data_IF_424145833454
#
_entry.id   IF_424145833454
#
_cell.length_a   1.000
_cell.length_b   1.000
_cell.length_c   1.000
_cell.angle_alpha   90.00
_cell.angle_beta   90.00
_cell.angle_gamma   90.00
#
_symmetry.space_group_name_H-M   'P 1'
#
loop_
_entity.id
_entity.type
_entity.pdbx_description
1 polymer ?
#
# COMPACT_ATOMS: atom_id res chain seq x y z
N UNK A 1 11.75 13.06 18.82
CA UNK A 1 11.40 14.22 18.79
C UNK A 1 10.12 14.82 18.25
N UNK A 2 9.28 14.63 19.01
CA UNK A 2 7.52 15.29 18.67
C UNK A 2 7.83 17.17 19.00
N UNK A 3 7.06 17.29 18.03
CA UNK A 3 7.30 18.92 18.35
C UNK A 3 6.09 19.20 18.97
N UNK A 4 5.39 18.43 20.21
CA UNK A 4 4.39 18.27 20.36
C UNK A 4 3.23 18.73 19.70
N UNK A 5 3.38 18.16 18.25
CA UNK A 5 2.37 19.08 17.00
C UNK A 5 2.22 17.77 16.35
N UNK A 6 1.25 17.26 15.34
CA UNK A 6 1.84 15.94 14.45
C UNK A 6 2.25 15.82 13.60
N UNK A 7 2.93 17.34 12.94
CA UNK A 7 3.80 17.60 12.16
C UNK A 7 5.63 17.70 12.65
N UNK A 8 6.26 17.45 12.19
CA UNK A 8 7.52 17.53 12.78
C UNK A 8 7.91 19.09 11.49
N UNK A 9 8.38 19.63 12.37
CA UNK A 9 8.77 21.54 11.47
C UNK A 9 10.26 21.40 12.04
N UNK A 10 10.65 20.29 13.41
CA UNK A 10 11.52 21.12 14.37
C UNK A 10 12.49 19.56 14.83
N UNK A 11 14.06 19.74 14.32
CA UNK A 11 14.96 20.69 14.43
C UNK A 11 15.48 20.21 12.77
N UNK A 12 14.58 19.46 12.21
CA UNK A 12 14.80 19.35 10.48
C UNK A 12 13.14 19.31 10.39
N UNK A 13 12.89 19.60 8.98
CA UNK A 13 11.67 19.76 8.28
C UNK A 13 11.77 18.45 8.09
N UNK A 14 10.52 17.64 8.35
CA UNK A 14 10.09 15.95 8.10
C UNK A 14 9.62 16.88 6.43
N UNK A 15 9.82 16.25 5.24
CA UNK A 15 9.72 16.59 3.79
C UNK A 15 8.29 16.11 3.69
N UNK A 16 8.17 15.45 4.26
CA UNK A 16 7.12 14.49 4.29
C UNK A 16 5.21 14.85 5.30
N UNK A 17 5.61 15.85 5.95
CA UNK A 17 4.57 17.14 6.63
C UNK A 17 3.78 15.93 7.28
N UNK A 18 4.44 15.03 8.49
CA UNK A 18 4.12 13.95 9.68
C UNK A 18 4.81 13.64 10.84
N UNK A 19 4.40 12.63 11.35
CA UNK A 19 5.06 12.44 12.45
C UNK A 19 6.50 12.29 12.40
N UNK A 20 6.99 11.75 13.87
CA UNK A 20 8.63 11.42 13.71
C UNK A 20 8.58 10.39 12.79
N UNK A 21 9.92 9.63 12.55
CA UNK A 21 10.07 7.82 12.62
C UNK A 21 9.95 7.23 13.93
N UNK A 22 10.48 7.75 15.13
CA UNK A 22 10.34 6.84 16.05
C UNK A 22 8.84 6.58 16.65
N UNK A 23 7.59 7.61 16.43
CA UNK A 23 6.28 7.97 16.62
C UNK A 23 5.97 6.44 15.55
N UNK A 24 6.14 6.22 14.48
CA UNK A 24 5.45 5.30 13.46
C UNK A 24 6.10 4.31 13.53
N UNK A 25 7.99 4.42 13.79
CA UNK A 25 8.42 2.65 14.89
C UNK A 25 7.15 2.18 16.42
N UNK A 26 7.22 3.14 16.72
CA UNK A 26 5.85 2.73 18.01
C UNK A 26 4.64 2.53 17.70
N UNK A 27 4.48 3.19 16.60
CA UNK A 27 2.76 2.82 15.80
C UNK A 27 2.90 1.20 15.08
N UNK A 28 4.22 0.34 15.00
CA UNK A 28 4.23 -0.41 14.03
C UNK A 28 5.03 -0.20 12.94
N UNK A 29 5.64 0.73 12.48
CA UNK A 29 6.10 0.72 11.07
C UNK A 29 7.45 -0.33 11.06
N UNK A 30 7.69 -0.75 9.72
CA UNK A 30 8.59 -1.67 9.38
C UNK A 30 9.66 -1.43 10.31
N UNK A 31 10.49 -1.92 10.90
CA UNK A 31 11.64 -1.28 11.68
C UNK A 31 12.39 -2.76 12.16
N UNK A 32 13.38 -3.44 11.36
CA UNK A 32 14.30 -4.56 11.56
C UNK A 32 14.53 -4.95 13.02
N UNK A 33 15.00 -3.84 13.77
CA UNK A 33 15.51 -4.42 14.85
C UNK A 33 14.55 -4.37 16.03
N UNK A 34 13.30 -4.33 15.59
CA UNK A 34 11.78 -4.44 16.37
C UNK A 34 11.54 -6.17 15.84
N UNK A 35 11.83 -6.39 14.64
CA UNK A 35 11.31 -7.96 14.53
C UNK A 35 12.42 -8.94 14.29
N UNK A 36 13.70 -8.35 14.70
CA UNK A 36 15.13 -10.00 14.98
C UNK A 36 15.94 -9.20 15.89
N UNK A 37 17.03 -10.00 16.06
CA UNK A 37 18.07 -9.02 16.90
C UNK A 37 19.37 -8.84 15.55
N UNK A 38 19.73 -7.58 15.48
CA UNK A 38 20.75 -7.46 15.18
C UNK A 38 22.27 -7.13 15.30
N UNK A 39 23.18 -7.86 15.08
CA UNK A 39 24.74 -7.84 15.81
C UNK A 39 24.91 -7.15 16.02
N UNK A 40 25.04 -5.91 14.36
CA UNK A 40 25.36 -4.55 14.51
C UNK A 40 25.37 -3.64 15.94
N UNK A 41 23.78 -4.13 16.71
CA UNK A 41 23.08 -3.19 17.69
C UNK A 41 23.64 -3.99 18.95
N UNK A 42 23.71 -5.14 19.22
CA UNK A 42 24.44 -6.29 20.05
C UNK A 42 26.34 -5.24 20.43
N UNK A 43 27.24 -5.00 19.89
CA UNK A 43 28.19 -4.73 19.75
C UNK A 43 28.57 -3.02 20.65
N UNK A 44 27.36 -2.38 19.63
CA UNK A 44 27.53 -0.91 20.09
C UNK A 44 26.74 -0.77 22.28
N UNK A 45 27.93 -0.40 22.42
CA UNK A 45 27.63 -0.37 23.78
C UNK A 45 27.21 0.98 24.76
N UNK A 46 27.31 1.78 23.34
CA UNK A 46 26.51 3.48 23.74
C UNK A 46 25.56 3.61 22.60
N UNK A 47 24.32 2.88 21.99
CA UNK A 47 23.22 3.21 21.49
C UNK A 47 21.91 2.99 22.51
N UNK A 48 22.42 3.21 23.98
CA UNK A 48 20.65 2.60 24.66
C UNK A 48 20.39 4.28 24.47
N UNK A 49 19.71 4.86 23.60
CA UNK A 49 19.19 6.32 23.88
C UNK A 49 18.72 6.48 22.53
N UNK A 50 17.67 5.69 21.90
CA UNK A 50 17.04 6.56 20.83
C UNK A 50 15.60 7.67 21.48
N UNK A 51 15.50 8.91 20.73
CA UNK A 51 14.46 9.33 21.30
C UNK A 51 13.26 9.19 21.45
N UNK A 52 12.69 8.81 23.12
CA UNK A 52 11.52 8.56 23.06
C UNK A 52 10.61 8.95 21.97
N UNK A 53 9.44 7.99 21.81
CA UNK A 53 8.34 8.44 21.17
C UNK A 53 7.51 9.83 21.64
N UNK A 54 7.15 10.06 22.63
CA UNK A 54 7.10 11.04 23.63
C UNK A 54 7.97 12.04 23.92
N UNK A 55 9.14 12.39 23.01
CA UNK A 55 9.90 13.61 23.74
C UNK A 55 9.29 15.02 23.08
N UNK A 56 8.73 15.86 23.46
CA UNK A 56 8.82 17.34 23.11
C UNK A 56 10.13 18.00 23.26
N UNK A 57 11.03 18.57 22.23
CA UNK A 57 12.00 19.36 22.27
C UNK A 57 11.30 20.88 23.18
N UNK A 58 11.68 21.58 24.33
CA UNK A 58 11.16 22.43 25.04
C UNK A 58 11.87 23.59 24.16
N UNK A 59 12.85 23.47 24.07
CA UNK A 59 13.92 24.55 23.23
C UNK A 59 14.86 24.40 22.58
N UNK A 60 15.27 25.03 21.49
CA UNK A 60 16.42 25.12 20.54
C UNK A 60 18.11 24.37 20.84
N UNK A 61 17.89 25.06 22.05
CA UNK A 61 19.78 24.81 22.46
C UNK A 61 20.25 23.31 23.02
N UNK A 62 18.97 22.27 23.57
CA UNK A 62 18.91 21.53 23.89
C UNK A 62 19.15 19.74 23.01
N UNK A 63 20.43 19.98 22.74
CA UNK A 63 20.63 18.42 22.05
C UNK A 63 20.66 16.89 22.81
N UNK A 64 20.21 17.26 24.12
CA UNK A 64 20.32 16.11 24.38
C UNK A 64 19.38 15.88 25.75
N UNK A 65 18.36 16.96 25.99
CA UNK A 65 17.54 16.37 27.21
C UNK A 65 16.12 16.44 26.70
N UNK A 66 16.45 15.36 25.83
CA UNK A 66 15.10 14.78 25.72
C UNK A 66 15.26 13.06 26.24
N UNK A 67 14.20 12.77 26.81
CA UNK A 67 14.03 11.58 27.40
C UNK A 67 14.41 10.40 26.44
N UNK A 68 15.49 9.50 26.51
CA UNK A 68 15.77 8.55 26.02
C UNK A 68 15.35 7.18 26.26
N UNK A 69 15.56 6.48 25.25
CA UNK A 69 14.37 5.17 25.53
C UNK A 69 15.23 4.41 25.25
N UNK A 70 15.34 3.26 25.59
CA UNK A 70 15.13 1.70 25.06
C UNK A 70 14.47 1.62 23.94
N UNK A 71 15.03 0.03 23.21
CA UNK A 71 14.44 -0.11 22.04
C UNK A 71 13.07 -1.34 21.84
N UNK A 72 13.18 -1.50 23.22
CA UNK A 72 11.71 -2.40 23.58
C UNK A 72 10.81 -0.93 23.57
N UNK A 73 10.96 0.01 24.37
CA UNK A 73 10.03 1.12 24.49
C UNK A 73 10.26 1.83 23.40
N UNK A 74 10.80 1.59 22.41
CA UNK A 74 10.61 2.64 21.10
C UNK A 74 9.78 1.33 20.56
N UNK A 75 10.08 0.48 20.37
CA UNK A 75 9.02 -0.89 19.40
C UNK A 75 7.53 -1.00 20.19
N UNK A 76 7.49 -0.46 21.37
CA UNK A 76 5.77 -0.27 21.72
C UNK A 76 5.60 -1.20 22.80
N UNK A 77 6.64 -1.92 23.22
CA UNK A 77 6.63 -3.42 24.13
C UNK A 77 6.84 -2.21 25.44
N UNK A 78 5.15 -2.47 26.05
CA UNK A 78 4.71 -1.91 27.31
C UNK A 78 5.81 -2.36 28.65
N UNK A 79 7.33 -2.92 28.25
CA UNK A 79 8.84 -3.51 29.31
C UNK A 79 9.10 -2.60 30.01
N UNK A 80 8.52 -1.75 30.94
CA UNK A 80 8.32 -0.65 31.78
C UNK A 80 9.65 -1.41 32.80
N UNK A 81 10.48 -2.65 32.65
CA UNK A 81 11.25 -3.08 33.50
C UNK A 81 11.96 -4.47 33.10
N UNK A 82 11.86 -4.57 31.96
CA UNK A 82 12.84 -5.61 31.38
C UNK A 82 13.74 -4.81 30.94
N UNK A 83 14.80 -5.15 30.78
CA UNK A 83 16.44 -5.16 29.56
C UNK A 83 16.15 -6.52 28.88
N UNK A 84 16.22 -5.68 27.56
CA UNK A 84 16.41 -6.19 26.77
C UNK A 84 17.58 -7.46 26.57
N UNK A 85 17.10 -8.67 26.97
CA UNK A 85 18.45 -9.48 26.75
C UNK A 85 19.68 -9.41 25.44
N UNK A 86 21.06 -8.62 26.12
CA UNK A 86 21.62 -8.06 24.40
C UNK A 86 21.73 -6.92 24.89
N UNK A 87 20.87 -6.04 25.37
CA UNK A 87 21.32 -4.50 25.55
C UNK A 87 21.00 -3.67 26.83
N UNK A 88 22.35 -3.64 27.58
CA UNK A 88 22.23 -3.13 28.60
C UNK A 88 22.25 -3.80 29.78
N UNK A 89 22.39 -5.22 30.00
CA UNK A 89 22.28 -6.41 30.80
C UNK A 89 24.12 -6.44 31.62
N UNK A 90 24.24 -6.22 32.45
CA UNK A 90 25.66 -5.61 33.14
C UNK A 90 26.48 -7.23 32.28
N UNK A 91 27.76 -7.40 32.41
CA UNK A 91 28.27 -8.18 31.46
C UNK A 91 28.28 -9.70 32.82
N UNK A 92 28.14 -10.61 32.82
CA UNK A 92 27.67 -11.76 34.08
C UNK A 92 26.26 -12.18 34.08
N UNK A 93 25.40 -11.67 33.96
CA UNK A 93 23.89 -12.42 34.04
C UNK A 93 23.58 -13.20 32.78
N UNK A 94 24.37 -14.31 32.62
CA UNK A 94 23.75 -15.17 31.96
C UNK A 94 22.43 -16.13 32.36
N UNK A 95 21.54 -15.32 32.59
CA UNK A 95 20.20 -16.32 32.81
C UNK A 95 19.49 -15.70 31.26
N UNK A 96 19.41 -17.22 30.50
CA UNK A 96 18.62 -17.52 29.94
C UNK A 96 17.61 -17.70 29.23
N UNK A 97 17.10 -16.17 28.51
CA UNK A 97 16.27 -15.54 27.90
C UNK A 97 16.71 -15.16 27.05
N UNK A 98 16.88 -15.76 25.81
CA UNK A 98 17.04 -15.22 24.44
C UNK A 98 15.70 -14.68 24.09
N UNK A 99 15.33 -13.82 24.47
CA UNK A 99 14.21 -13.05 24.26
C UNK A 99 14.49 -12.02 22.81
N UNK A 100 14.30 -12.92 21.55
CA UNK A 100 14.01 -12.15 20.50
C UNK A 100 13.27 -11.20 20.06
N UNK A 101 12.99 -10.37 19.59
CA UNK A 101 12.30 -9.27 19.31
C UNK A 101 11.59 -10.06 18.29
N UNK A 102 10.28 -10.41 18.32
CA UNK A 102 9.02 -11.13 17.23
C UNK A 102 7.81 -10.98 16.61
N UNK A 103 7.77 -9.15 16.31
CA UNK A 103 7.11 -8.12 15.82
C UNK A 103 6.50 -8.11 14.51
N UNK A 104 6.51 -9.52 14.26
CA UNK A 104 6.09 -10.03 12.47
C UNK A 104 5.00 -9.20 12.33
N UNK A 105 4.19 -9.08 13.04
CA UNK A 105 2.77 -7.95 12.31
C UNK A 105 3.53 -6.75 11.52
N UNK A 106 4.58 -6.40 12.05
CA UNK A 106 5.51 -4.77 11.11
C UNK A 106 5.81 -5.28 9.72
N UNK A 107 5.04 -6.59 9.53
CA UNK A 107 5.24 -6.42 7.94
C UNK A 107 3.76 -6.72 7.02
N UNK A 108 2.56 -6.20 7.90
CA UNK A 108 1.37 -5.88 7.71
C UNK A 108 0.92 -4.62 8.26
N UNK A 109 1.30 -4.01 9.28
CA UNK A 109 0.67 -2.88 9.72
C UNK A 109 1.20 -1.76 9.45
N UNK A 110 2.48 -1.73 8.51
CA UNK A 110 2.72 -0.41 7.92
C UNK A 110 2.13 -0.15 6.38
N UNK A 111 1.60 -1.24 6.08
CA UNK A 111 0.52 -1.20 4.96
C UNK A 111 -0.43 -0.17 4.93
N UNK A 112 -1.09 0.27 5.91
CA UNK A 112 -1.97 1.19 6.53
C UNK A 112 -1.22 2.56 7.14
N UNK A 113 0.40 2.45 7.48
CA UNK A 113 0.34 3.66 7.97
C UNK A 113 1.20 4.70 7.24
N UNK A 114 1.62 5.69 7.70
CA UNK A 114 2.12 6.90 6.50
C UNK A 114 3.25 7.70 6.93
N UNK A 115 4.40 8.30 6.53
CA UNK A 115 5.14 8.84 7.30
C UNK A 115 4.46 10.69 6.99
N UNK A 116 3.55 10.81 6.25
CA UNK A 116 3.03 12.53 6.38
C UNK A 116 1.71 12.28 5.43
N UNK A 117 1.34 13.59 5.35
CA UNK A 117 0.35 13.80 4.80
C UNK A 117 0.47 14.34 3.03
N UNK A 118 1.75 14.58 2.11
CA UNK A 118 2.01 14.70 0.94
C UNK A 118 1.97 13.16 1.08
N UNK A 119 2.68 11.88 1.69
CA UNK A 119 2.91 10.75 1.57
C UNK A 119 1.48 10.44 1.12
N UNK A 120 0.79 9.85 2.08
CA UNK A 120 -0.54 9.46 2.21
C UNK A 120 -1.43 10.33 0.63
N UNK A 121 -0.88 11.51 0.43
CA UNK A 121 -1.84 12.15 -0.87
C UNK A 121 -1.58 11.71 -1.73
N UNK A 122 -0.22 11.25 -1.90
CA UNK A 122 0.61 10.67 -3.31
C UNK A 122 -0.07 9.09 -3.79
N UNK A 123 -0.07 8.40 -2.13
CA UNK A 123 -0.18 7.17 -2.45
C UNK A 123 -2.47 6.88 -2.63
N UNK A 124 -2.85 7.87 -1.92
CA UNK A 124 -4.33 7.81 -2.41
C UNK A 124 -4.55 8.57 -3.92
N UNK A 125 -3.82 9.67 -4.43
CA UNK A 125 -3.86 9.48 -6.05
C UNK A 125 -3.77 8.62 -7.02
N UNK A 126 -2.15 7.89 -6.65
CA UNK A 126 -2.39 6.33 -7.22
C UNK A 126 -3.25 4.98 -7.15
N UNK A 127 -3.84 4.93 -5.74
CA UNK A 127 -4.85 4.47 -5.40
C UNK A 127 -6.39 4.73 -5.92
N UNK A 128 -6.34 5.83 -6.46
CA UNK A 128 -7.78 6.39 -7.33
C UNK A 128 -7.65 6.48 -8.87
N UNK A 129 -6.56 6.71 -9.13
CA UNK A 129 -6.42 6.28 -10.42
C UNK A 129 -5.85 4.89 -10.97
N UNK A 130 -4.95 4.72 -10.72
CA UNK A 130 -4.47 3.08 -11.34
C UNK A 130 -5.16 2.32 -10.57
N UNK A 131 -5.33 2.38 -9.31
CA UNK A 131 -5.93 0.86 -8.50
C UNK A 131 -7.24 0.98 -8.22
N UNK A 132 -8.07 1.91 -8.70
CA UNK A 132 -9.54 1.92 -9.19
C UNK A 132 -10.04 1.62 -10.20
N UNK A 133 -9.25 1.46 -11.24
CA UNK A 133 -9.14 1.19 -12.75
C UNK A 133 -8.66 -0.67 -12.62
N UNK A 134 -7.66 -1.05 -11.97
CA UNK A 134 -7.64 -2.23 -12.12
C UNK A 134 -8.34 -3.17 -11.53
N UNK A 135 -9.44 -2.15 -9.84
CA UNK A 135 -10.30 -3.17 -9.68
C UNK A 135 -11.73 -3.27 -10.59
N UNK A 136 -11.38 -2.53 -10.84
CA UNK A 136 -13.25 -2.42 -11.94
C UNK A 136 -12.97 -3.43 -12.70
N UNK A 137 -11.67 -3.93 -13.49
CA UNK A 137 -10.95 -5.34 -14.27
C UNK A 137 -10.75 -6.53 -13.92
N UNK A 138 -10.53 -6.78 -12.78
CA UNK A 138 -10.18 -7.85 -11.93
C UNK A 138 -11.55 -7.91 -10.98
N UNK A 139 -12.29 -7.17 -10.22
CA UNK A 139 -13.07 -7.60 -9.26
C UNK A 139 -12.13 -7.15 -7.66
N UNK A 140 -12.95 -6.47 -6.53
CA UNK A 140 -12.70 -6.57 -5.43
C UNK A 140 -11.68 -7.53 -4.93
N UNK A 141 -12.29 -8.56 -4.89
CA UNK A 141 -11.37 -9.81 -4.27
C UNK A 141 -10.24 -10.06 -4.89
N UNK A 142 -10.19 -9.64 -5.85
CA UNK A 142 -8.65 -10.31 -5.98
C UNK A 142 -8.00 -8.85 -6.43
N UNK A 143 -8.16 -8.05 -6.97
CA UNK A 143 -7.84 -6.47 -6.02
C UNK A 143 -6.81 -6.67 -4.64
N UNK A 144 -8.31 -6.70 -3.92
CA UNK A 144 -7.37 -7.15 -2.79
C UNK A 144 -6.79 -7.94 -1.97
N UNK A 145 -6.56 -9.18 -2.98
CA UNK A 145 -5.67 -10.08 -2.49
C UNK A 145 -4.16 -9.81 -2.80
N UNK A 146 -4.37 -9.50 -3.68
CA UNK A 146 -2.46 -8.97 -4.88
C UNK A 146 -2.50 -7.23 -3.86
N UNK A 147 -3.16 -6.65 -3.46
CA UNK A 147 -3.35 -5.46 -2.94
C UNK A 147 -2.26 -5.83 -1.46
N UNK A 148 -2.81 -6.25 -0.31
CA UNK A 148 -2.22 -7.00 0.60
C UNK A 148 -0.96 -7.92 0.16
N UNK A 149 -0.90 -9.12 -0.16
CA UNK A 149 0.05 -9.47 -0.50
C UNK A 149 1.33 -8.80 -0.93
N UNK A 150 0.97 -8.20 -2.02
CA UNK A 150 2.21 -7.27 -2.71
C UNK A 150 2.56 -6.24 -1.34
N UNK A 151 1.81 -5.75 -0.57
CA UNK A 151 2.37 -5.35 0.49
C UNK A 151 3.20 -5.81 1.43
N UNK A 152 2.62 -7.45 2.07
CA UNK A 152 2.82 -7.71 3.20
C UNK A 152 5.00 -8.30 2.18
N UNK A 153 4.74 -8.93 1.05
CA UNK A 153 5.99 -9.33 0.05
C UNK A 153 7.07 -7.98 -0.07
N UNK A 154 6.61 -7.38 -0.31
CA UNK A 154 7.38 -5.33 -0.48
C UNK A 154 8.17 -5.77 1.31
N UNK A 155 7.60 -5.33 2.62
CA UNK A 155 8.10 -5.39 3.42
C UNK A 155 8.67 -7.07 3.35
N UNK A 156 8.43 -7.75 3.54
CA UNK A 156 9.27 -9.16 3.41
C UNK A 156 10.89 -8.65 2.66
N UNK A 157 10.69 -8.19 1.76
CA UNK A 157 12.29 -7.60 1.54
C UNK A 157 12.82 -6.21 1.46
N UNK A 158 11.87 -5.69 1.91
CA UNK A 158 12.43 -4.70 2.48
C UNK A 158 13.26 -4.69 4.06
N UNK A 159 12.56 -5.54 4.44
CA UNK A 159 13.06 -6.24 6.11
C UNK A 159 14.20 -6.73 5.67
N UNK A 160 14.69 -7.29 4.86
CA UNK A 160 15.72 -8.26 4.41
C UNK A 160 17.10 -7.65 3.72
N UNK A 161 16.58 -6.93 2.79
CA UNK A 161 17.87 -6.05 1.96
C UNK A 161 17.78 -4.49 2.34
N UNK A 162 16.83 -3.75 2.77
CA UNK A 162 16.66 -2.19 3.38
C UNK A 162 17.97 -1.91 4.12
N UNK A 163 18.45 -1.29 3.71
CA UNK A 163 19.31 -0.62 5.06
C UNK A 163 19.14 -0.33 6.35
N UNK A 164 19.45 -0.90 7.51
CA UNK A 164 19.54 -1.30 8.72
C UNK A 164 19.46 0.25 9.59
N UNK A 165 18.11 0.21 10.56
CA UNK A 165 17.97 1.47 11.29
C UNK A 165 16.84 2.45 11.01
N UNK A 166 16.37 2.17 9.70
CA UNK A 166 15.63 2.81 8.60
C UNK A 166 13.93 2.38 8.74
N UNK A 167 13.33 3.12 9.63
CA UNK A 167 11.80 3.04 9.33
C UNK A 167 11.12 3.26 8.29
N UNK A 168 10.57 2.07 7.67
CA UNK A 168 9.47 1.74 6.55
C UNK A 168 7.90 1.95 6.75
N UNK A 169 7.26 2.75 6.24
CA UNK A 169 5.91 2.64 6.07
C UNK A 169 5.42 2.89 4.65
N UNK A 170 3.62 2.53 4.89
CA UNK A 170 3.52 3.55 3.37
C UNK A 170 2.38 2.21 2.22
N UNK A 171 1.57 2.52 1.99
CA UNK A 171 0.39 1.43 1.07
C UNK A 171 1.82 1.29 -0.58
N UNK A 172 2.90 2.28 -0.43
CA UNK A 172 3.12 1.87 -1.59
C UNK A 172 3.74 0.73 -2.25
N UNK A 173 3.98 -0.21 -1.52
CA UNK A 173 4.50 -1.55 -1.82
C UNK A 173 3.34 -2.19 -2.62
N UNK A 174 1.88 -1.95 -2.17
CA UNK A 174 0.94 -2.39 -2.41
C UNK A 174 0.75 -1.87 -3.94
N UNK A 175 0.86 -0.83 -3.82
CA UNK A 175 0.77 -0.03 -4.88
C UNK A 175 1.51 -0.85 -6.02
N UNK A 176 3.20 -0.92 -5.97
CA UNK A 176 3.69 -0.93 -6.93
C UNK A 176 3.17 -2.81 -7.53
N UNK A 177 2.61 -3.65 -6.67
CA UNK A 177 1.78 -4.83 -7.29
C UNK A 177 0.88 -4.35 -8.28
N UNK A 178 0.21 -3.41 -7.59
CA UNK A 178 -0.94 -3.28 -8.57
C UNK A 178 -0.33 -2.49 -10.15
N UNK A 179 0.61 -1.47 -10.01
CA UNK A 179 1.54 -1.47 -11.25
C UNK A 179 2.11 -1.96 -11.78
N UNK A 180 2.35 -3.28 -11.27
CA UNK A 180 2.62 -4.40 -12.33
C UNK A 180 1.85 -5.21 -12.67
N UNK A 181 0.52 -5.50 -11.94
CA UNK A 181 -0.41 -5.90 -12.75
C UNK A 181 -1.19 -4.91 -14.08
N UNK A 182 -0.81 -4.10 -13.86
CA UNK A 182 -1.08 -2.65 -14.96
C UNK A 182 -0.20 -3.12 -16.03
N UNK A 183 0.88 -3.03 -15.85
CA UNK A 183 1.94 -3.93 -16.97
C UNK A 183 1.79 -4.65 -17.40
N UNK A 184 0.86 -5.94 -16.87
CA UNK A 184 1.00 -7.34 -17.20
C UNK A 184 -0.40 -7.28 -18.32
N UNK A 185 -1.52 -6.36 -18.06
CA UNK A 185 -2.59 -6.48 -18.72
C UNK A 185 -2.27 -5.52 -19.54
N UNK A 186 -1.15 -4.79 -19.64
CA UNK A 186 -0.90 -3.99 -20.96
C UNK A 186 -0.14 -4.95 -22.06
N UNK A 187 0.55 -5.80 -21.54
CA UNK A 187 1.38 -7.25 -22.10
C UNK A 187 0.44 -7.97 -22.91
N UNK A 188 -0.68 -8.51 -22.42
CA UNK A 188 -1.55 -9.34 -22.67
C UNK A 188 -2.64 -8.86 -23.40
N UNK A 189 -2.63 -7.74 -24.06
CA UNK A 189 -4.03 -6.75 -24.55
C UNK A 189 -3.01 -6.19 -25.19
N UNK A 190 -2.16 -6.10 -25.77
CA UNK A 190 -0.54 -5.77 -26.53
C UNK A 190 -1.37 -5.10 -27.73
N UNK A 191 -2.68 -5.99 -28.51
CA UNK A 191 -2.47 -5.98 -30.29
C UNK A 191 -4.02 -5.39 -30.09
N UNK A 192 -4.54 -4.95 -29.13
CA UNK A 192 -5.59 -4.85 -28.73
C UNK A 192 -5.99 -3.26 -28.57
N UNK A 193 -5.03 -2.81 -28.15
CA UNK A 193 -4.55 -1.32 -27.94
C UNK A 193 -4.67 -0.61 -28.87
N UNK A 194 -5.33 0.53 -29.04
CA UNK A 194 -4.66 1.59 -29.58
C UNK A 194 -3.06 2.34 -29.95
N UNK A 195 -2.59 2.35 -29.11
CA UNK A 195 -1.61 2.53 -29.15
C UNK A 195 -0.29 1.99 -28.08
N UNK A 196 -0.53 0.94 -27.87
CA UNK A 196 0.21 0.17 -26.96
C UNK A 196 1.75 0.58 -26.64
N UNK A 197 2.24 0.93 -27.43
CA UNK A 197 3.64 1.57 -26.96
C UNK A 197 3.81 3.14 -26.32
N UNK A 198 2.62 4.00 -26.46
CA UNK A 198 2.37 5.33 -25.63
C UNK A 198 1.81 5.05 -24.26
N UNK A 199 0.97 4.11 -24.29
CA UNK A 199 0.39 3.23 -22.73
C UNK A 199 1.89 2.76 -22.39
N UNK A 200 2.96 1.68 -22.61
CA UNK A 200 4.15 0.94 -22.16
C UNK A 200 4.86 2.12 -22.07
N UNK A 201 5.43 3.67 -22.74
CA UNK A 201 5.97 4.75 -22.05
C UNK A 201 6.16 5.12 -20.73
N UNK A 202 4.48 5.45 -20.62
CA UNK A 202 3.45 6.33 -19.81
C UNK A 202 3.88 5.16 -18.11
N UNK A 203 3.60 3.71 -18.36
CA UNK A 203 3.58 3.08 -16.97
C UNK A 203 5.28 2.95 -16.85
N UNK A 204 5.93 3.02 -17.90
CA UNK A 204 7.66 3.04 -17.62
C UNK A 204 8.22 4.24 -17.03
N UNK A 205 7.57 5.44 -17.32
CA UNK A 205 7.55 6.98 -16.33
C UNK A 205 7.75 6.46 -15.56
N UNK A 206 6.04 5.94 -15.10
CA UNK A 206 5.56 5.64 -13.63
C UNK A 206 6.35 5.25 -13.17
N UNK A 207 6.58 3.84 -13.28
CA UNK A 207 7.84 3.02 -12.78
C UNK A 207 8.91 3.73 -12.47
N UNK A 208 9.43 4.35 -13.37
CA UNK A 208 10.81 5.49 -13.08
C UNK A 208 10.71 6.98 -11.98
N UNK A 209 9.53 7.42 -12.11
CA UNK A 209 8.96 8.47 -11.09
C UNK A 209 8.99 7.73 -9.75
N UNK A 210 8.30 6.60 -9.93
CA UNK A 210 7.77 6.12 -8.53
C UNK A 210 9.10 5.50 -7.36
N UNK A 211 10.15 4.94 -8.39
CA UNK A 211 11.84 4.67 -7.75
C UNK A 211 12.33 5.81 -7.23
N UNK A 212 12.54 6.89 -7.92
CA UNK A 212 12.86 7.95 -7.57
C UNK A 212 12.24 8.69 -6.61
N UNK A 213 11.46 8.92 -6.60
CA UNK A 213 10.25 9.25 -5.31
C UNK A 213 10.68 7.93 -4.00
N UNK A 214 10.79 7.06 -4.40
CA UNK A 214 11.21 5.99 -3.48
C UNK A 214 12.44 6.28 -2.49
N UNK A 215 13.84 7.27 -3.21
CA UNK A 215 14.83 7.70 -2.35
C UNK A 215 14.10 8.53 -1.58
N UNK A 216 13.43 9.54 -0.92
CA UNK A 216 12.84 10.14 -0.49
C UNK A 216 13.16 9.42 0.51
N UNK A 217 13.26 10.09 2.29
CA UNK A 217 13.14 9.29 3.51
C UNK A 217 11.49 8.80 4.29
N UNK A 218 11.92 8.09 4.72
CA UNK A 218 10.69 7.17 4.91
C UNK A 218 9.94 6.10 3.86
N UNK A 219 10.50 6.00 2.29
CA UNK A 219 10.23 4.91 1.50
C UNK A 219 11.57 4.14 1.36
N UNK A 220 11.43 2.99 0.68
CA UNK A 220 11.46 1.49 0.48
C UNK A 220 11.86 0.81 -0.55
N UNK A 221 12.72 1.61 -1.33
CA UNK A 221 13.04 0.82 -2.89
C UNK A 221 12.46 -0.59 -2.58
N UNK A 222 13.04 -1.56 -1.83
CA UNK A 222 13.13 -3.15 -1.55
C UNK A 222 11.71 -3.14 -1.40
N UNK A 223 10.93 -2.92 -0.58
CA UNK A 223 9.42 -2.90 -0.04
C UNK A 223 8.98 -2.34 -2.08
N UNK A 224 9.14 -1.70 -2.54
CA UNK A 224 8.24 -1.29 -4.05
C UNK A 224 9.09 -2.70 -4.91
N UNK A 225 10.33 -2.90 -4.98
CA UNK A 225 10.27 -4.00 -5.71
C UNK A 225 10.24 -5.27 -5.01
N UNK A 226 9.97 -5.65 -4.04
CA UNK A 226 9.27 -7.07 -3.38
C UNK A 226 7.53 -7.02 -3.59
N UNK A 227 7.03 -5.39 -3.70
CA UNK A 227 5.75 -5.52 -3.91
C UNK A 227 5.39 -6.04 -5.59
N UNK A 228 6.49 -5.47 -6.20
CA UNK A 228 6.21 -5.45 -7.98
C UNK A 228 6.57 -6.57 -8.53
N UNK A 229 7.54 -7.37 -8.17
CA UNK A 229 7.86 -8.96 -8.34
C UNK A 229 6.32 -9.75 -7.93
N UNK A 230 6.33 -9.85 -6.45
CA UNK A 230 4.67 -10.43 -6.36
C UNK A 230 3.55 -9.65 -7.11
N UNK A 231 3.08 -8.56 -7.28
CA UNK A 231 2.78 -8.20 -8.51
C UNK A 231 2.30 -8.64 -9.78
N UNK A 232 3.88 -9.09 -10.45
CA UNK A 232 4.12 -9.88 -11.08
C UNK A 232 3.33 -11.94 -11.11
N UNK A 233 3.86 -11.91 -9.93
CA UNK A 233 3.72 -13.69 -9.60
C UNK A 233 2.10 -13.60 -9.76
N UNK A 234 1.17 -12.83 -8.66
CA UNK A 234 0.16 -12.83 -8.72
C UNK A 234 -0.68 -12.30 -9.80
N UNK A 235 -0.36 -11.52 -10.95
CA UNK A 235 -0.88 -11.46 -12.34
C UNK A 235 -0.80 -12.20 -12.96
N UNK A 236 0.09 -13.43 -13.53
CA UNK A 236 0.36 -14.64 -14.13
C UNK A 236 -0.71 -15.13 -13.97
N UNK A 237 -0.66 -15.57 -11.99
CA UNK A 237 -1.78 -16.59 -11.53
C UNK A 237 -3.23 -16.16 -11.94
N UNK A 238 -3.45 -14.98 -11.84
CA UNK A 238 -5.31 -14.38 -11.68
C UNK A 238 -5.48 -13.77 -13.06
N UNK A 239 -4.76 -13.19 -13.80
CA UNK A 239 -5.07 -12.95 -15.33
C UNK A 239 -4.82 -13.84 -16.30
N UNK A 240 -4.31 -14.82 -16.07
CA UNK A 240 -4.40 -16.08 -16.91
C UNK A 240 -5.33 -16.70 -16.42
N UNK A 241 -6.09 -17.00 -15.15
CA UNK A 241 -7.78 -17.31 -14.71
C UNK A 241 -9.22 -16.77 -15.14
N UNK A 242 -9.93 -16.42 -15.71
CA UNK A 242 -9.68 -16.36 -17.34
C UNK A 242 -11.02 -15.49 -18.00
N UNK A 243 -10.67 -15.01 -19.02
CA UNK A 243 -11.37 -14.92 -20.29
C UNK A 243 -12.37 -15.67 -20.34
N UNK A 244 -11.63 -16.99 -20.85
CA UNK A 244 -12.38 -18.66 -21.25
C UNK A 244 -13.50 -18.60 -19.90
N UNK A 245 -13.07 -18.68 -19.17
CA UNK A 245 -14.24 -18.97 -17.55
C UNK A 245 -15.62 -17.81 -17.73
N UNK A 246 -15.30 -16.33 -18.00
CA UNK A 246 -16.08 -15.12 -18.21
C UNK A 246 -17.10 -15.60 -19.13
N UNK A 247 -16.50 -16.04 -20.36
CA UNK A 247 -17.45 -16.37 -21.29
C UNK A 247 -18.43 -17.89 -21.52
N UNK A 248 -17.80 -18.53 -20.52
CA UNK A 248 -18.45 -20.02 -20.30
C UNK A 248 -19.65 -19.83 -18.61
N UNK A 249 -18.86 -18.70 -18.45
CA UNK A 249 -19.91 -17.84 -17.13
C UNK A 249 -21.04 -16.99 -17.31
N UNK A 250 -21.15 -16.86 -18.64
CA UNK A 250 -22.28 -16.02 -18.79
C UNK A 250 -22.29 -14.46 -18.20
N UNK A 251 -21.18 -14.05 -17.09
CA UNK A 251 -21.68 -13.06 -16.34
C UNK A 251 -21.11 -11.95 -17.02
N UNK A 252 -22.06 -10.61 -17.35
CA UNK A 252 -21.64 -9.66 -17.55
C UNK A 252 -20.86 -9.24 -16.33
N UNK A 253 -20.07 -8.34 -16.61
CA UNK A 253 -19.03 -7.71 -15.45
C UNK A 253 -20.24 -6.93 -15.04
N UNK A 254 -20.08 -6.90 -13.15
CA UNK A 254 -20.28 -6.54 -12.41
C UNK A 254 -21.14 -4.96 -12.69
N UNK A 255 -20.15 -4.40 -12.97
CA UNK A 255 -20.73 -3.11 -13.63
C UNK A 255 -20.62 -2.77 -15.07
N UNK A 256 -21.64 -2.64 -15.88
CA UNK A 256 -21.84 -2.12 -16.84
C UNK A 256 -21.85 -0.47 -16.70
N UNK A 257 -20.94 0.47 -17.65
CA UNK A 257 -21.47 1.99 -17.95
C UNK A 257 -22.66 2.04 -18.55
N UNK A 258 -23.65 2.13 -18.34
CA UNK A 258 -24.37 2.76 -19.59
C UNK A 258 -24.44 3.04 -20.44
N UNK A 259 -24.43 2.18 -21.80
CA UNK A 259 -24.05 2.54 -22.95
C UNK A 259 -25.31 3.74 -23.75
N UNK A 260 -24.95 4.99 -23.98
CA UNK A 260 -25.39 5.69 -24.29
C UNK A 260 -25.56 5.76 -25.53
N UNK A 261 -27.15 5.35 -25.64
CA UNK A 261 -27.50 5.04 -27.30
C UNK A 261 -27.52 6.40 -27.91
N UNK A 262 -27.03 6.11 -28.85
CA UNK A 262 -27.29 6.99 -29.94
C UNK A 262 -28.27 7.08 -30.66
N UNK A 263 -28.70 8.75 -29.97
CA UNK A 263 -29.83 9.38 -30.47
C UNK A 263 -29.90 10.44 -30.73
N UNK A 264 -29.56 10.96 -31.58
CA UNK A 264 -28.80 12.39 -32.32
C UNK A 264 -29.15 13.53 -31.73
N UNK A 265 -28.48 14.44 -31.99
CA UNK A 265 -28.51 16.08 -31.47
C UNK A 265 -28.28 16.49 -30.03
N UNK A 266 -27.59 17.35 -30.07
CA UNK A 266 -27.28 18.11 -28.92
C UNK A 266 -26.24 18.23 -27.68
N UNK A 267 -24.84 18.20 -27.61
CA UNK A 267 -23.81 18.30 -26.77
C UNK A 267 -24.43 18.90 -25.54
N UNK A 268 -24.70 18.33 -24.76
CA UNK A 268 -24.93 18.91 -23.35
C UNK A 268 -24.18 18.19 -22.15
N UNK A 269 -22.98 19.21 -21.82
CA UNK A 269 -21.77 18.57 -21.15
C UNK A 269 -22.60 17.82 -19.57
N UNK A 270 -21.69 16.96 -18.88
CA UNK A 270 -22.06 16.28 -17.81
C UNK A 270 -22.78 16.46 -16.45
N UNK A 271 -21.93 17.95 -16.34
CA UNK A 271 -22.40 18.45 -15.45
C UNK A 271 -24.00 19.20 -15.36
N UNK A 272 -24.34 19.34 -16.62
CA UNK A 272 -26.05 19.87 -16.23
C UNK A 272 -27.30 18.53 -16.09
N UNK A 273 -26.68 17.49 -16.57
CA UNK A 273 -27.72 16.10 -16.15
C UNK A 273 -27.45 15.81 -14.58
N UNK A 274 -26.49 15.89 -13.72
CA UNK A 274 -26.53 15.67 -12.70
C UNK A 274 -27.58 16.85 -11.73
N UNK A 275 -27.48 18.28 -12.52
CA UNK A 275 -28.24 19.14 -11.58
C UNK A 275 -29.81 18.84 -11.93
N UNK A 276 -30.19 18.44 -12.65
CA UNK A 276 -31.53 17.82 -12.82
C UNK A 276 -32.45 16.52 -12.37
N UNK A 277 -30.88 15.83 -11.90
CA UNK A 277 -32.08 14.90 -11.32
C UNK A 277 -30.83 14.03 -10.21
N UNK A 278 -30.79 14.80 -8.82
CA UNK A 278 -29.69 14.07 -7.84
C UNK A 278 -30.16 12.73 -7.67
N UNK A 279 -31.23 12.31 -7.40
CA UNK A 279 -31.82 11.06 -6.79
C UNK A 279 -32.02 9.93 -7.65
N UNK A 280 -31.93 10.17 -8.74
CA UNK A 280 -32.00 8.77 -10.02
C UNK A 280 -30.66 8.43 -10.53
N UNK A 281 -29.52 8.80 -10.02
CA UNK A 281 -28.48 8.35 -9.80
C UNK A 281 -28.17 7.22 -9.16
N UNK A 282 -29.16 7.12 -8.04
CA UNK A 282 -28.46 6.00 -7.11
C UNK A 282 -29.55 4.81 -6.93
N UNK A 283 -30.55 4.77 -7.92
CA UNK A 283 -31.66 3.89 -8.15
C UNK A 283 -30.84 3.02 -8.99
N UNK A 284 -30.73 1.61 -8.42
CA UNK A 284 -29.99 0.24 -8.66
C UNK A 284 -31.26 -0.24 -9.43
N UNK A 285 -31.15 -1.20 -10.56
CA UNK A 285 -31.96 -2.12 -11.63
C UNK A 285 -33.42 -2.02 -10.92
N UNK A 286 -34.50 -1.95 -10.95
CA UNK A 286 -35.60 -2.55 -10.51
C UNK A 286 -35.87 -3.81 -11.42
N UNK A 287 -36.36 -5.21 -10.96
CA UNK A 287 -36.39 -6.32 -11.68
C UNK A 287 -38.40 -6.39 -12.25
N UNK A 288 -37.68 -5.74 -12.98
CA UNK A 288 -38.97 -5.72 -14.50
C UNK A 288 -38.57 -6.98 -15.39
N UNK A 289 -39.05 -8.08 -15.11
CA UNK A 289 -39.11 -9.21 -16.18
C UNK A 289 -39.46 -8.53 -17.66
N UNK A 290 -38.92 -8.75 -18.71
CA UNK A 290 -38.73 -8.96 -19.92
C UNK A 290 -38.79 -10.57 -20.34
N UNK A 291 -39.52 -10.63 -21.81
CA UNK A 291 -40.55 -12.00 -22.18
C UNK A 291 -39.13 -12.98 -22.70
N UNK A 292 -39.39 -14.43 -22.65
CA UNK A 292 -38.78 -15.47 -23.21
C UNK A 292 -38.92 -15.43 -24.62
N UNK A 293 -38.78 -15.67 -25.58
CA UNK A 293 -39.05 -15.77 -27.46
C UNK A 293 -39.24 -17.22 -27.30
N UNK A 294 -40.78 -17.65 -27.53
CA UNK A 294 -41.45 -18.99 -28.00
C UNK A 294 -40.77 -19.71 -28.92
N UNK A 295 -40.60 -20.88 -28.56
CA UNK A 295 -40.29 -22.24 -29.72
C UNK A 295 -41.24 -22.14 -30.39
N UNK A 296 -41.26 -22.35 -31.49
CA UNK A 296 -41.50 -22.15 -32.81
C UNK A 296 -42.15 -23.56 -33.05
N UNK A 297 -42.81 -24.59 -32.43
CA UNK A 297 -43.16 -25.76 -33.02
C UNK A 297 -44.46 -25.48 -34.23
N UNK A 298 -43.91 -25.76 -35.94
CA UNK A 298 -44.74 -25.85 -36.94
C UNK A 298 -45.47 -27.25 -37.24
N UNK A 299 -46.51 -27.60 -36.95
CA UNK A 299 -47.43 -28.69 -37.05
C UNK A 299 -47.25 -28.47 -39.03
N UNK A 300 -46.95 -29.87 -39.75
CA UNK A 300 -46.93 -30.26 -40.84
C UNK A 300 -47.90 -31.39 -40.49
N UNK A 301 -49.00 -31.44 -41.25
CA UNK A 301 -50.62 -31.82 -41.59
C UNK A 301 -50.45 -31.94 -42.97
N UNK A 302 -50.06 -32.91 -43.71
CA UNK A 302 -51.02 -33.86 -44.75
C UNK A 302 -49.91 -34.66 -45.31
#
# INVERSE_FOLDING_TARGET
>A
MLTGSPIMIKPQINPMIGPSPYVTINMGARYVSCMHNMEYFQELTDINSFPCPNTVAKNGSDRHTGQLCNLGQLCGFNLANSSIPGIGAPSGTALEDKHQPDQWFRFIVPIFLHAGIIHIGFNMLLQMTLGREMEMIIGSIRYFLVYIASGIFGFVLGGNFAAEGIASTGASGSLFGILALTLLDLLYHWAERISPWKDFAFIMLDIAISFVLGLLPGLDNFSHIGGFIMGIALGICILHSPASLQKRIGQDPPYRPVHQSKSDDHLITGTQAFAKAPVGFFKGPSKNALPVPGVNTSHASM
#
